data_IF_598380070800
#
_entry.id   IF_598380070800
#
_cell.length_a   1.000
_cell.length_b   1.000
_cell.length_c   1.000
_cell.angle_alpha   90.00
_cell.angle_beta   90.00
_cell.angle_gamma   90.00
#
_symmetry.space_group_name_H-M   'P 1'
#
loop_
_entity.id
_entity.type
_entity.pdbx_description
1 polymer ?
#
# COMPACT_ATOMS: atom_id res chain seq x y z
N UNK A 1 -4.93 -12.11 -21.54
CA UNK A 1 -4.25 -11.23 -20.58
C UNK A 1 -4.02 -9.89 -19.90
N UNK A 2 -4.41 -8.96 -20.57
CA UNK A 2 -4.62 -7.80 -20.53
C UNK A 2 -6.26 -7.85 -19.04
N UNK A 3 -7.11 -7.97 -19.80
CA UNK A 3 -8.19 -8.37 -18.99
C UNK A 3 -8.53 -8.84 -18.02
N UNK A 4 -7.72 -9.98 -17.69
CA UNK A 4 -7.67 -10.47 -16.52
C UNK A 4 -6.84 -10.22 -15.33
N UNK A 5 -5.71 -9.60 -15.74
CA UNK A 5 -5.25 -8.35 -15.05
C UNK A 5 -5.47 -7.10 -14.55
N UNK A 6 -7.04 -6.71 -15.10
CA UNK A 6 -7.75 -5.50 -15.33
C UNK A 6 -8.95 -5.96 -14.14
N UNK A 7 -9.08 -7.05 -13.84
CA UNK A 7 -9.97 -7.70 -13.32
C UNK A 7 -9.33 -7.66 -11.83
N UNK A 8 -8.38 -8.30 -12.02
CA UNK A 8 -7.27 -8.77 -10.65
C UNK A 8 -7.04 -7.39 -9.91
N UNK A 9 -6.58 -6.07 -11.08
CA UNK A 9 -6.83 -5.15 -9.97
C UNK A 9 -8.04 -4.32 -9.69
N UNK A 10 -9.37 -4.67 -10.40
CA UNK A 10 -10.04 -3.97 -9.52
C UNK A 10 -10.60 -4.54 -8.43
N UNK A 11 -11.19 -6.08 -8.39
CA UNK A 11 -11.13 -6.68 -7.38
C UNK A 11 -9.71 -6.43 -5.94
N UNK A 12 -8.72 -6.20 -6.74
CA UNK A 12 -7.58 -5.90 -5.14
C UNK A 12 -7.90 -4.42 -5.08
N UNK A 13 -8.40 -3.56 -5.58
CA UNK A 13 -8.57 -2.18 -5.73
C UNK A 13 -9.71 -2.30 -4.26
N UNK A 14 -11.02 -2.69 -4.74
CA UNK A 14 -11.97 -2.91 -3.95
C UNK A 14 -11.70 -3.57 -2.90
N UNK A 15 -10.38 -4.49 -2.38
CA UNK A 15 -10.35 -5.18 -1.17
C UNK A 15 -9.52 -4.13 -0.52
N UNK A 16 -8.58 -3.09 -1.06
CA UNK A 16 -7.91 -2.37 -0.25
C UNK A 16 -8.78 -1.14 0.05
N UNK A 17 -9.93 -0.81 -0.57
CA UNK A 17 -10.55 0.24 -0.21
C UNK A 17 -11.21 -0.39 1.23
N UNK A 18 -11.83 -1.45 1.01
CA UNK A 18 -12.49 -1.61 2.57
C UNK A 18 -11.30 -1.98 3.50
N UNK A 19 -10.27 -2.46 3.45
CA UNK A 19 -9.38 -2.81 4.44
C UNK A 19 -8.12 -1.48 4.54
N UNK A 20 -8.82 -0.04 3.64
CA UNK A 20 -8.59 1.27 4.20
C UNK A 20 -9.54 1.86 5.09
N UNK A 21 -11.17 1.44 4.90
CA UNK A 21 -12.00 1.47 5.99
C UNK A 21 -11.86 1.30 7.30
N UNK A 22 -11.37 -0.12 7.02
CA UNK A 22 -10.78 -1.30 8.21
C UNK A 22 -9.72 -0.50 9.27
N UNK A 23 -8.59 0.19 8.38
CA UNK A 23 -7.63 0.31 9.16
C UNK A 23 -8.22 2.22 9.74
N UNK A 24 -8.82 2.50 9.34
CA UNK A 24 -9.53 3.70 9.70
C UNK A 24 -10.52 3.78 11.02
N UNK A 25 -11.21 2.64 10.61
CA UNK A 25 -11.99 2.53 11.68
C UNK A 25 -11.46 1.72 12.97
N UNK A 26 -11.09 1.27 12.85
CA UNK A 26 -10.07 0.91 14.08
C UNK A 26 -8.78 1.58 14.57
N UNK A 27 -8.58 3.04 14.50
CA UNK A 27 -8.07 3.68 14.78
C UNK A 27 -6.47 3.47 14.91
N UNK A 28 -6.45 2.94 13.67
CA UNK A 28 -5.19 2.61 13.31
C UNK A 28 -4.08 3.00 11.68
N UNK A 29 -4.46 4.01 11.47
CA UNK A 29 -4.16 4.85 10.31
C UNK A 29 -2.78 5.63 9.95
N UNK A 30 -2.67 5.73 11.71
CA UNK A 30 -1.26 6.36 12.31
C UNK A 30 -0.70 5.22 12.91
N UNK A 31 -0.43 3.67 12.80
CA UNK A 31 0.37 3.05 13.44
C UNK A 31 1.71 2.79 12.81
N UNK A 32 2.32 2.83 11.44
CA UNK A 32 3.36 3.20 11.09
C UNK A 32 3.66 4.57 11.20
N UNK A 33 4.74 5.14 11.51
CA UNK A 33 5.49 6.61 11.39
C UNK A 33 6.43 6.53 10.33
N UNK A 34 7.08 5.62 9.69
CA UNK A 34 7.68 5.85 8.37
C UNK A 34 7.40 4.85 7.01
N UNK A 35 7.66 4.86 5.80
CA UNK A 35 7.19 4.24 4.37
C UNK A 35 8.25 3.82 4.06
N UNK A 36 9.16 2.98 3.10
CA UNK A 36 8.04 1.59 3.45
C UNK A 36 8.12 0.72 4.49
N UNK A 37 8.48 0.95 5.42
CA UNK A 37 8.67 -0.10 6.37
C UNK A 37 7.45 0.70 7.62
N UNK A 38 8.06 -0.22 8.77
CA UNK A 38 7.95 0.53 9.91
C UNK A 38 8.25 0.55 11.63
N UNK A 39 8.53 1.56 11.78
CA UNK A 39 9.73 1.89 12.69
C UNK A 39 10.89 1.56 12.22
N UNK A 40 11.25 2.00 11.36
CA UNK A 40 12.59 1.55 10.94
C UNK A 40 12.93 -0.27 10.18
N UNK A 41 11.68 -0.78 10.32
CA UNK A 41 12.29 -2.49 10.06
C UNK A 41 11.18 -2.65 8.48
N UNK A 42 10.86 -3.18 8.15
CA UNK A 42 10.00 -3.72 6.69
C UNK A 42 8.94 -4.83 7.32
N UNK A 43 9.42 -5.56 8.28
CA UNK A 43 8.06 -6.05 9.00
C UNK A 43 8.16 -4.96 10.57
N UNK A 44 6.70 -5.57 11.06
CA UNK A 44 6.35 -5.02 12.38
C UNK A 44 7.63 -5.71 13.51
N UNK A 45 8.32 -5.00 14.07
CA UNK A 45 9.14 -5.72 14.90
C UNK A 45 8.90 -5.79 16.46
N UNK A 46 8.17 -6.88 16.92
CA UNK A 46 7.76 -7.23 18.70
C UNK A 46 8.83 -7.44 19.39
N UNK A 47 10.52 -7.98 18.76
CA UNK A 47 10.96 -8.38 19.54
C UNK A 47 11.89 -7.20 20.56
N UNK A 48 11.87 -7.62 21.78
CA UNK A 48 12.45 -6.78 23.07
C UNK A 48 13.67 -5.77 22.51
N UNK A 49 14.45 -6.18 21.29
CA UNK A 49 15.61 -4.81 20.62
C UNK A 49 14.48 -4.06 19.55
N UNK A 50 13.49 -4.29 18.73
CA UNK A 50 12.66 -3.70 17.89
C UNK A 50 11.64 -2.73 18.89
N UNK A 51 10.87 -3.20 19.97
CA UNK A 51 10.49 -2.62 20.89
C UNK A 51 11.46 -1.46 21.37
N UNK A 52 12.32 -1.74 21.78
CA UNK A 52 13.67 -0.46 22.45
C UNK A 52 14.08 0.43 21.58
N UNK A 53 14.17 0.21 19.93
CA UNK A 53 14.50 0.89 18.96
C UNK A 53 13.12 1.69 18.66
N UNK A 54 12.21 1.08 18.93
CA UNK A 54 10.87 2.17 18.33
C UNK A 54 10.87 3.18 19.43
N UNK A 55 11.18 2.38 20.77
CA UNK A 55 11.08 3.50 22.19
C UNK A 55 12.04 4.56 21.92
N UNK A 56 13.26 4.37 21.20
CA UNK A 56 14.44 4.99 21.34
C UNK A 56 14.13 6.30 20.59
N UNK A 57 13.67 6.08 19.27
CA UNK A 57 13.81 6.36 18.05
C UNK A 57 12.33 7.26 17.59
N UNK A 58 11.32 6.86 18.42
CA UNK A 58 10.48 7.61 17.98
C UNK A 58 9.04 7.68 18.84
N UNK A 59 9.71 8.35 20.66
CA UNK A 59 9.33 8.04 21.78
C UNK A 59 8.06 8.87 22.19
N UNK A 60 7.27 9.70 21.01
CA UNK A 60 5.77 10.11 21.28
C UNK A 60 5.24 8.77 20.70
N UNK A 61 5.50 8.21 19.76
CA UNK A 61 4.55 7.08 19.50
C UNK A 61 4.97 5.90 19.56
N UNK A 62 4.80 4.97 21.19
CA UNK A 62 5.06 3.87 21.34
C UNK A 62 4.37 2.62 20.62
N UNK A 63 5.47 1.68 20.02
CA UNK A 63 4.87 0.36 19.32
C UNK A 63 3.89 0.06 19.77
N UNK A 64 2.04 0.40 19.24
CA UNK A 64 1.34 -0.76 19.29
C UNK A 64 1.21 -1.73 18.11
N UNK A 65 2.04 -2.72 18.28
CA UNK A 65 1.61 -3.97 17.35
C UNK A 65 0.44 -4.02 16.49
N UNK A 66 -0.60 -4.18 17.33
CA UNK A 66 -2.07 -4.08 16.45
C UNK A 66 -2.30 -3.12 15.54
N UNK A 67 -1.60 -1.76 16.10
CA UNK A 67 -1.96 -1.09 14.81
C UNK A 67 -1.16 -1.59 13.90
N UNK A 68 -0.10 -1.03 14.50
CA UNK A 68 1.01 -1.12 13.11
C UNK A 68 0.82 -2.06 12.30
N UNK A 69 0.18 -3.40 12.51
CA UNK A 69 0.14 -4.42 11.38
C UNK A 69 -1.08 -4.38 10.94
N UNK A 70 -2.30 -3.75 11.57
CA UNK A 70 -2.91 -3.06 10.29
C UNK A 70 -2.80 -2.37 9.35
N UNK A 71 -2.15 -1.17 9.64
CA UNK A 71 -1.75 -0.40 8.67
C UNK A 71 -0.64 -0.53 7.56
N UNK A 72 0.17 -1.71 7.98
CA UNK A 72 1.48 -2.28 7.70
C UNK A 72 0.21 -3.21 6.55
N UNK A 73 0.11 -4.03 6.86
CA UNK A 73 -0.77 -4.63 5.55
C UNK A 73 -2.11 -4.19 4.44
N UNK A 74 -2.17 -3.07 5.02
CA UNK A 74 -2.65 -2.06 4.20
C UNK A 74 -1.63 -1.51 3.23
N UNK A 75 -0.83 -0.75 3.72
CA UNK A 75 0.13 -0.60 2.69
C UNK A 75 0.67 -1.17 1.59
N UNK A 76 0.86 -2.64 2.18
CA UNK A 76 1.50 -3.47 1.04
C UNK A 76 0.59 -4.15 0.00
N UNK A 77 -0.78 -3.94 0.39
CA UNK A 77 -1.93 -4.03 -0.51
C UNK A 77 -2.06 -3.25 -1.76
N UNK A 78 -2.17 -1.70 -1.15
CA UNK A 78 -1.72 -0.68 -1.63
C UNK A 78 -0.63 -0.49 -2.79
N UNK A 79 0.45 -1.08 -2.04
CA UNK A 79 1.77 -1.04 -2.99
C UNK A 79 1.73 -2.15 -4.35
N UNK A 80 1.28 -3.16 -4.02
CA UNK A 80 1.27 -4.28 -4.67
C UNK A 80 -0.24 -4.14 -5.96
N UNK A 81 -0.99 -2.72 -5.62
CA UNK A 81 -2.01 -2.54 -6.38
C UNK A 81 -1.45 -1.44 -7.58
N UNK A 82 -0.39 -0.23 -6.89
CA UNK A 82 0.53 0.19 -7.96
C UNK A 82 1.01 -0.55 -8.36
N UNK A 83 2.38 -1.98 -8.35
CA UNK A 83 2.91 -2.48 -9.21
C UNK A 83 1.96 -3.22 -10.39
N UNK A 84 0.65 -3.58 -10.06
CA UNK A 84 -0.28 -4.17 -11.03
C UNK A 84 -0.77 -3.11 -11.81
N UNK A 85 -0.94 -1.44 -11.85
CA UNK A 85 -1.13 -0.70 -12.51
C UNK A 85 -0.35 -0.12 -13.42
N UNK A 86 1.37 0.16 -12.37
CA UNK A 86 2.24 0.18 -13.63
C UNK A 86 2.46 -0.43 -14.66
N UNK A 87 2.70 -1.62 -14.26
CA UNK A 87 2.41 -3.36 -15.32
C UNK A 87 1.35 -2.91 -16.30
N UNK A 88 0.12 -2.76 -15.82
CA UNK A 88 -1.20 -2.50 -16.68
C UNK A 88 -0.62 -0.97 -17.72
N UNK A 89 -0.40 -0.43 -17.39
CA UNK A 89 0.53 1.13 -18.44
C UNK A 89 1.28 0.48 -19.13
N UNK A 90 2.31 -0.21 -18.71
CA UNK A 90 3.49 -0.80 -19.36
C UNK A 90 2.89 -1.49 -20.34
N UNK A 91 2.16 -2.13 -20.40
CA UNK A 91 1.40 -3.54 -21.17
C UNK A 91 0.73 -2.51 -22.36
N UNK A 92 -0.23 -1.87 -21.80
CA UNK A 92 -0.97 -0.51 -22.41
C UNK A 92 -0.01 0.47 -23.74
N UNK A 93 0.92 0.97 -23.14
CA UNK A 93 2.39 1.63 -24.30
C UNK A 93 2.47 0.62 -24.95
N UNK A 94 3.10 -0.39 -24.71
CA UNK A 94 3.60 -1.76 -25.64
C UNK A 94 2.52 -1.90 -26.22
N UNK A 95 1.13 -1.82 -26.16
CA UNK A 95 0.18 -2.30 -27.20
C UNK A 95 -0.93 -1.47 -27.48
N UNK A 96 -0.32 -0.40 -28.18
CA UNK A 96 -1.29 0.33 -28.80
C UNK A 96 -2.63 0.31 -29.55
N UNK A 97 -2.70 -0.90 -29.86
CA UNK A 97 -3.80 -1.72 -30.39
C UNK A 97 -4.85 -1.43 -29.51
N UNK A 98 -4.70 -1.57 -28.25
CA UNK A 98 -5.98 -1.59 -26.66
C UNK A 98 -6.63 -0.31 -26.72
N UNK A 99 -5.80 0.82 -27.49
CA UNK A 99 -6.32 2.10 -27.22
C UNK A 99 -6.54 2.92 -25.77
N UNK A 100 -5.80 2.20 -24.76
CA UNK A 100 -6.11 2.60 -23.86
C UNK A 100 -4.73 3.31 -23.09
N UNK A 101 -3.62 3.81 -23.59
CA UNK A 101 -2.89 4.47 -23.24
C UNK A 101 -2.63 5.72 -22.03
N UNK A 102 -4.06 6.85 -22.93
CA UNK A 102 -4.23 7.56 -22.07
C UNK A 102 -4.84 7.47 -20.32
N UNK A 103 -5.74 6.17 -20.51
CA UNK A 103 -7.01 6.16 -18.89
C UNK A 103 -5.41 5.27 -18.25
N UNK A 104 -4.56 4.31 -19.14
CA UNK A 104 -3.59 4.19 -17.94
C UNK A 104 -2.83 4.39 -17.59
N UNK A 105 -1.92 5.76 -18.32
CA UNK A 105 -1.26 6.98 -17.87
C UNK A 105 -1.97 7.36 -16.26
N UNK A 106 -3.35 7.94 -16.70
CA UNK A 106 -4.09 8.99 -15.90
C UNK A 106 -4.18 8.43 -14.47
N UNK A 107 -4.88 7.19 -14.65
CA UNK A 107 -4.60 6.11 -13.43
C UNK A 107 -3.45 5.92 -12.76
N UNK A 108 -2.29 5.83 -13.21
CA UNK A 108 -0.70 5.75 -12.80
C UNK A 108 -0.52 7.28 -11.80
N UNK A 109 -0.84 7.90 -12.65
CA UNK A 109 -0.59 9.27 -12.31
C UNK A 109 -1.29 9.63 -10.73
N UNK A 110 -2.70 9.67 -11.41
CA UNK A 110 -3.60 9.40 -9.99
C UNK A 110 -3.30 8.86 -8.86
N UNK A 111 -2.68 7.21 -9.03
CA UNK A 111 -2.53 6.96 -8.07
C UNK A 111 -1.36 6.82 -7.02
N UNK A 112 -0.23 7.86 -8.24
CA UNK A 112 0.71 8.40 -6.81
C UNK A 112 0.59 9.50 -6.46
N UNK A 113 -0.42 10.36 -6.86
CA UNK A 113 -0.67 10.93 -5.92
C UNK A 113 -1.61 11.24 -5.13
N UNK A 114 -2.64 10.08 -4.75
CA UNK A 114 -3.33 9.62 -3.28
C UNK A 114 -2.43 9.05 -2.57
N UNK A 115 -1.03 8.83 -2.46
CA UNK A 115 -0.15 8.31 -1.55
C UNK A 115 0.19 9.39 -0.92
#
# INVERSE_FOLDING_TARGET
MFRNLTIFALLLALFVVVLGAYVRLSDAGLGCPDWPGCYGSLIVDESQEGMAHAAENYPERPLEASKAWKEMIHRYFASTLGFVILALTFIAWRRPELGQRGLATGLSLLVMFQG
#
